data_IF_297059472002
#
_entry.id   IF_297059472002
#
_cell.length_a   1.000
_cell.length_b   1.000
_cell.length_c   1.000
_cell.angle_alpha   90.00
_cell.angle_beta   90.00
_cell.angle_gamma   90.00
#
_symmetry.space_group_name_H-M   'P 1'
#
loop_
_entity.id
_entity.type
_entity.pdbx_description
1 polymer ?
#
# COMPACT_ATOMS: atom_id res chain seq x y z
N UNK A 1 -19.39 33.26 -17.49
CA UNK A 1 -20.36 32.89 -16.57
C UNK A 1 -19.07 32.87 -15.04
N UNK A 2 -19.61 33.09 -14.27
CA UNK A 2 -18.31 33.27 -13.05
C UNK A 2 -18.49 31.91 -11.93
N UNK A 3 -17.70 30.61 -12.47
CA UNK A 3 -17.88 30.00 -11.43
C UNK A 3 -17.62 30.24 -10.11
N UNK A 4 -18.56 29.69 -9.11
CA UNK A 4 -18.58 29.49 -8.00
C UNK A 4 -17.02 29.05 -7.14
N UNK A 5 -16.46 30.26 -6.59
CA UNK A 5 -15.28 29.97 -5.87
C UNK A 5 -15.45 29.54 -4.82
N UNK A 6 -14.82 28.42 -4.19
CA UNK A 6 -15.39 27.60 -2.73
C UNK A 6 -14.26 27.95 -1.91
N UNK A 7 -13.91 28.31 -1.05
CA UNK A 7 -12.45 28.15 -0.35
C UNK A 7 -12.33 27.72 0.85
N UNK A 8 -11.62 26.89 0.31
CA UNK A 8 -11.34 25.31 1.73
C UNK A 8 -9.41 25.62 2.07
N UNK A 9 -9.32 25.12 3.02
CA UNK A 9 -7.74 25.08 3.44
C UNK A 9 -6.89 24.13 2.96
N UNK A 10 -7.95 22.86 2.67
CA UNK A 10 -7.19 21.61 1.82
C UNK A 10 -7.78 20.68 0.89
N UNK A 11 -7.49 20.74 -0.56
CA UNK A 11 -7.79 20.70 -1.54
C UNK A 11 -7.32 19.32 -1.59
N UNK A 12 -8.23 17.93 -1.49
CA UNK A 12 -8.05 16.39 -1.99
C UNK A 12 -8.07 15.73 -2.98
N UNK A 13 -7.16 15.98 -3.90
CA UNK A 13 -7.95 14.69 -4.55
C UNK A 13 -7.63 13.01 -5.01
N UNK A 14 -8.36 12.59 -4.86
CA UNK A 14 -8.80 11.07 -4.35
C UNK A 14 -8.97 10.51 -3.34
N UNK A 15 -10.39 9.94 -3.40
CA UNK A 15 -11.51 9.74 -2.01
C UNK A 15 -11.25 7.93 -2.13
N UNK A 16 -9.67 7.43 -1.79
CA UNK A 16 -9.43 6.19 -1.72
C UNK A 16 -8.59 6.30 -0.24
N UNK A 17 -7.70 5.17 0.24
CA UNK A 17 -7.42 4.77 1.46
C UNK A 17 -6.46 6.46 1.94
N UNK A 18 -5.45 6.95 1.40
CA UNK A 18 -4.40 8.35 1.36
C UNK A 18 -5.09 9.68 1.29
N UNK A 19 -6.60 9.82 1.11
CA UNK A 19 -7.04 10.80 0.11
C UNK A 19 -8.24 11.01 1.96
N UNK A 20 -8.97 10.13 1.86
CA UNK A 20 -10.14 9.75 3.50
C UNK A 20 -8.86 10.19 4.34
N UNK A 21 -7.65 9.39 4.88
CA UNK A 21 -7.21 9.81 5.95
C UNK A 21 -6.40 11.17 6.28
N UNK A 22 -6.51 11.68 5.24
CA UNK A 22 -5.72 12.86 5.00
C UNK A 22 -7.01 13.91 5.09
N UNK A 23 -8.09 13.66 4.77
CA UNK A 23 -9.36 14.46 4.73
C UNK A 23 -9.85 14.84 6.24
N UNK A 24 -9.97 13.26 7.09
CA UNK A 24 -10.78 13.23 8.56
C UNK A 24 -9.43 13.82 9.00
N UNK A 25 -8.29 13.34 9.23
CA UNK A 25 -7.25 14.00 10.21
C UNK A 25 -6.68 15.66 9.86
N UNK A 26 -6.90 16.08 8.62
CA UNK A 26 -7.04 17.70 8.77
C UNK A 26 -8.18 18.17 9.29
N UNK A 27 -9.87 17.85 8.91
CA UNK A 27 -10.93 18.19 9.52
C UNK A 27 -11.25 18.25 11.13
N UNK A 28 -10.26 16.71 11.37
CA UNK A 28 -10.28 16.85 13.31
C UNK A 28 -9.73 17.45 13.37
N UNK A 29 -8.75 18.43 13.20
CA UNK A 29 -8.00 19.65 13.59
C UNK A 29 -8.52 20.95 13.23
N UNK A 30 -10.18 20.91 12.29
CA UNK A 30 -10.76 21.88 12.31
C UNK A 30 -10.54 22.74 10.89
N UNK A 31 -9.89 21.86 10.07
CA UNK A 31 -9.65 22.40 8.57
C UNK A 31 -10.92 22.35 8.09
N UNK A 32 -10.89 23.44 6.72
CA UNK A 32 -12.38 22.80 5.97
C UNK A 32 -11.15 22.20 4.69
N UNK A 33 -12.32 20.94 4.28
CA UNK A 33 -11.41 20.28 3.31
C UNK A 33 -12.20 19.74 2.41
N UNK A 34 -12.30 20.15 1.62
CA UNK A 34 -12.66 19.47 0.06
C UNK A 34 -12.41 18.17 -0.31
N UNK A 35 -12.86 16.83 -0.76
CA UNK A 35 -12.32 15.87 -0.78
C UNK A 35 -12.74 15.41 -2.52
N UNK A 36 -11.91 15.18 -3.15
CA UNK A 36 -12.64 15.20 -4.74
C UNK A 36 -12.10 13.43 -5.14
N UNK A 37 -13.31 12.91 -5.69
CA UNK A 37 -13.28 11.80 -5.95
C UNK A 37 -14.05 11.64 -7.49
N UNK A 38 -13.60 10.87 -8.69
CA UNK A 38 -13.94 10.72 -9.71
C UNK A 38 -14.96 9.56 -10.09
N UNK A 39 -14.83 9.40 -9.04
CA UNK A 39 -15.95 8.11 -9.06
C UNK A 39 -17.36 8.27 -8.20
N UNK A 40 -18.72 8.32 -8.86
CA UNK A 40 -19.59 9.11 -8.20
C UNK A 40 -19.94 7.83 -7.41
N UNK A 41 -19.88 6.77 -7.49
CA UNK A 41 -20.45 5.22 -6.51
C UNK A 41 -19.82 5.50 -5.05
N UNK A 42 -20.77 5.54 -4.40
CA UNK A 42 -19.59 5.69 -3.14
C UNK A 42 -19.27 3.93 -2.43
N UNK A 43 -19.82 3.17 -3.27
CA UNK A 43 -19.36 1.76 -3.23
C UNK A 43 -18.26 1.58 -4.18
N UNK A 44 -17.44 2.01 -4.38
CA UNK A 44 -16.99 2.28 -4.97
C UNK A 44 -14.91 2.45 -4.32
N UNK A 45 -14.56 0.82 -4.75
CA UNK A 45 -13.42 -0.28 -4.38
C UNK A 45 -12.16 0.07 -5.34
N UNK A 46 -11.30 -0.11 -4.72
CA UNK A 46 -10.15 -0.78 -5.65
C UNK A 46 -9.88 -2.58 -5.70
N UNK A 47 -9.60 -3.07 -7.35
CA UNK A 47 -10.39 -4.64 -7.32
C UNK A 47 -9.22 -4.86 -7.22
N UNK A 48 -7.76 -4.39 -8.20
CA UNK A 48 -6.70 -5.15 -7.89
C UNK A 48 -5.48 -4.83 -6.58
N UNK A 49 -5.70 -5.69 -5.52
CA UNK A 49 -4.66 -5.46 -4.06
C UNK A 49 -5.42 -6.66 -3.70
N UNK A 50 -3.88 -6.82 -2.52
CA UNK A 50 -3.30 -7.84 -1.51
C UNK A 50 -4.29 -7.63 -0.13
N UNK A 51 -4.88 -6.70 -0.23
CA UNK A 51 -5.73 -6.90 0.69
C UNK A 51 -5.26 -6.70 2.13
N UNK A 52 -4.23 -6.15 2.34
CA UNK A 52 -3.59 -6.67 3.59
C UNK A 52 -3.03 -5.16 4.53
N UNK A 53 -3.24 -4.53 5.42
CA UNK A 53 -2.44 -3.41 6.66
C UNK A 53 -1.68 -3.97 7.27
N UNK A 54 -0.46 -3.35 6.92
CA UNK A 54 0.71 -3.61 7.81
C UNK A 54 0.60 -3.55 9.19
N UNK A 55 1.67 -3.79 10.05
CA UNK A 55 1.47 -3.69 11.54
C UNK A 55 2.00 -2.09 11.66
N UNK A 56 2.89 -1.61 11.31
CA UNK A 56 2.92 -0.08 11.13
C UNK A 56 1.97 1.29 10.58
N UNK A 57 1.02 1.01 10.71
CA UNK A 57 -0.35 1.37 10.06
C UNK A 57 -1.50 1.06 11.20
N UNK A 58 -1.11 0.46 12.27
CA UNK A 58 -1.81 0.41 13.66
C UNK A 58 -2.48 1.72 14.27
N UNK A 59 -1.15 2.49 14.73
CA UNK A 59 -1.93 4.10 15.18
C UNK A 59 -2.42 4.73 13.97
N UNK A 60 -2.55 4.70 12.97
CA UNK A 60 -3.45 5.58 12.06
C UNK A 60 -4.77 4.85 12.03
N UNK A 61 -4.64 3.54 12.19
CA UNK A 61 -6.38 3.23 11.94
C UNK A 61 -6.84 3.78 13.05
N UNK A 62 -6.28 3.25 14.59
CA UNK A 62 -6.30 3.92 15.74
C UNK A 62 -7.30 5.19 15.91
N UNK A 63 -6.15 6.27 15.08
CA UNK A 63 -6.05 7.37 15.37
C UNK A 63 -7.66 7.80 14.31
N UNK A 64 -7.59 7.19 13.34
CA UNK A 64 -8.87 7.25 12.38
C UNK A 64 -9.98 6.76 13.00
N UNK A 65 -10.17 6.04 14.68
CA UNK A 65 -11.27 5.42 14.84
C UNK A 65 -11.92 4.23 14.04
N UNK A 66 -10.86 3.86 13.27
CA UNK A 66 -11.42 2.40 12.06
C UNK A 66 -11.43 1.49 12.88
N UNK A 67 -10.56 1.05 13.99
CA UNK A 67 -10.56 -0.19 14.63
C UNK A 67 -11.29 -0.85 15.42
N UNK A 68 -12.63 -0.30 16.00
CA UNK A 68 -14.02 -0.65 15.94
C UNK A 68 -14.62 -0.88 15.10
N UNK A 69 -14.82 -0.55 14.18
CA UNK A 69 -15.48 -1.08 13.02
C UNK A 69 -15.11 -2.22 11.93
N UNK A 70 -13.41 -2.24 12.39
CA UNK A 70 -12.88 -3.55 11.27
C UNK A 70 -12.84 -4.67 12.50
N UNK A 71 -13.24 -4.38 13.72
CA UNK A 71 -13.52 -5.67 15.11
C UNK A 71 -14.85 -6.06 14.65
N UNK A 72 -15.89 -4.90 14.67
CA UNK A 72 -17.16 -4.80 14.48
C UNK A 72 -18.04 -5.69 13.09
N UNK A 73 -16.67 -6.00 11.65
CA UNK A 73 -17.03 -6.62 10.45
C UNK A 73 -16.26 -7.63 10.75
N UNK A 74 -15.84 -8.45 11.61
CA UNK A 74 -15.09 -9.80 11.64
C UNK A 74 -13.60 -9.72 10.89
N UNK A 75 -12.98 -8.75 10.93
CA UNK A 75 -11.80 -8.33 9.64
C UNK A 75 -11.11 -9.11 10.97
N UNK A 76 -9.84 -10.18 10.16
CA UNK A 76 -8.60 -10.68 11.26
C UNK A 76 -7.68 -9.79 11.12
N UNK A 77 -7.06 -10.44 12.56
CA UNK A 77 -5.61 -9.52 13.10
C UNK A 77 -5.17 -10.77 12.11
N UNK A 78 -3.53 -10.03 11.15
CA UNK A 78 -2.73 -11.17 10.46
C UNK A 78 -1.40 -10.24 10.69
N UNK A 79 -0.74 -12.25 10.83
CA UNK A 79 0.94 -11.97 10.86
C UNK A 79 1.10 -12.29 9.62
N UNK A 80 2.52 -11.88 9.25
CA UNK A 80 2.90 -12.64 7.66
C UNK A 80 4.14 -13.49 7.89
N UNK A 81 3.82 -14.34 7.34
CA UNK A 81 4.62 -15.94 7.13
C UNK A 81 5.31 -15.85 5.63
N UNK A 82 6.88 -15.84 5.55
CA UNK A 82 7.38 -16.34 4.75
C UNK A 82 7.58 -17.62 4.09
N UNK A 83 7.37 -17.99 2.97
CA UNK A 83 8.30 -19.72 2.74
C UNK A 83 9.33 -19.71 1.76
N UNK A 84 10.41 -20.12 2.05
CA UNK A 84 11.03 -20.36 0.88
C UNK A 84 12.37 -21.64 0.52
N UNK A 85 12.49 -21.51 -0.44
CA UNK A 85 13.03 -23.22 -0.89
C UNK A 85 14.30 -23.19 -0.32
N UNK A 86 15.43 -22.54 0.71
CA UNK A 86 16.10 -22.65 1.45
C UNK A 86 16.17 -22.95 2.57
N UNK A 87 15.03 -23.10 3.17
CA UNK A 87 14.48 -23.44 4.12
C UNK A 87 13.37 -23.60 4.85
N UNK A 88 12.49 -23.35 4.19
CA UNK A 88 11.31 -23.28 4.85
C UNK A 88 10.53 -22.09 5.66
N UNK A 89 9.53 -21.98 6.76
CA UNK A 89 8.49 -21.27 6.72
C UNK A 89 9.63 -20.33 7.78
N UNK A 90 9.74 -18.96 7.77
CA UNK A 90 9.93 -17.93 8.94
C UNK A 90 9.07 -17.08 8.98
N UNK A 91 8.82 -15.70 10.22
CA UNK A 91 7.94 -15.37 10.33
C UNK A 91 7.56 -14.70 12.13
N UNK A 92 7.07 -13.75 11.60
CA UNK A 92 6.95 -12.76 13.64
C UNK A 92 5.42 -12.81 13.80
N UNK A 93 5.10 -13.55 14.29
CA UNK A 93 3.81 -13.93 15.09
C UNK A 93 3.05 -12.74 15.78
N UNK A 94 4.04 -11.75 16.02
CA UNK A 94 3.75 -10.82 17.13
C UNK A 94 3.79 -9.62 16.53
N UNK A 95 4.36 -9.43 15.15
CA UNK A 95 3.78 -8.40 14.50
C UNK A 95 2.52 -8.66 13.67
N UNK A 96 1.02 -7.99 13.99
CA UNK A 96 -0.01 -8.21 13.52
C UNK A 96 -0.41 -7.04 12.59
N UNK A 97 -1.07 -7.14 12.02
CA UNK A 97 -1.43 -6.43 11.11
C UNK A 97 -3.01 -6.88 10.61
N UNK A 98 -3.75 -6.29 9.71
CA UNK A 98 -5.46 -6.48 9.25
C UNK A 98 -5.65 -6.98 7.77
N UNK A 99 -6.35 -7.98 7.63
CA UNK A 99 -6.19 -8.89 6.37
C UNK A 99 -7.68 -8.00 6.11
N UNK A 100 -8.16 -6.90 5.82
CA UNK A 100 -9.35 -6.06 4.97
C UNK A 100 -9.66 -6.19 3.38
N UNK A 101 -10.87 -6.86 2.89
CA UNK A 101 -10.74 -6.40 1.61
C UNK A 101 -11.05 -5.05 1.02
N UNK A 102 -10.74 -4.26 0.20
CA UNK A 102 -10.72 -2.93 -0.18
C UNK A 102 -12.05 -3.06 -0.55
N UNK A 103 -12.91 -3.86 -0.87
CA UNK A 103 -14.62 -3.84 -1.27
C UNK A 103 -15.66 -3.10 0.57
N UNK A 104 -14.71 -3.63 2.02
CA UNK A 104 -15.42 -3.03 3.18
C UNK A 104 -14.40 -2.06 3.14
N UNK A 105 -12.90 -1.87 3.17
CA UNK A 105 -12.26 -0.65 3.45
C UNK A 105 -12.79 0.38 2.98
N UNK A 106 -12.91 0.46 1.39
CA UNK A 106 -12.77 1.81 0.74
C UNK A 106 -13.86 2.78 0.70
N UNK A 107 -15.21 2.10 1.06
CA UNK A 107 -16.69 2.72 1.63
C UNK A 107 -16.31 2.88 3.01
N UNK A 108 -15.60 2.37 3.71
CA UNK A 108 -16.05 2.71 5.36
C UNK A 108 -14.83 3.66 5.62
N UNK A 109 -13.98 4.09 4.70
CA UNK A 109 -13.19 5.01 4.97
C UNK A 109 -13.32 6.43 4.14
N UNK A 110 -14.52 6.22 3.58
CA UNK A 110 -14.55 7.22 3.02
C UNK A 110 -16.44 7.83 3.49
N UNK A 111 -17.18 7.01 4.27
CA UNK A 111 -18.23 7.47 5.08
C UNK A 111 -17.43 7.71 5.68
N UNK A 112 -16.44 7.25 7.06
CA UNK A 112 -15.92 8.08 8.10
C UNK A 112 -15.44 9.48 7.70
N UNK A 113 -14.89 9.75 6.22
CA UNK A 113 -14.25 10.80 5.91
C UNK A 113 -15.17 12.45 5.86
N UNK A 114 -16.47 11.52 4.67
CA UNK A 114 -17.25 11.97 4.73
C UNK A 114 -18.59 13.03 6.03
N UNK A 115 -18.58 12.08 6.77
CA UNK A 115 -19.22 12.26 8.37
C UNK A 115 -18.45 12.93 8.94
N UNK A 116 -17.02 13.65 9.06
CA UNK A 116 -16.39 14.54 9.55
C UNK A 116 -16.88 15.66 8.97
N UNK A 117 -17.39 16.60 10.56
CA UNK A 117 -17.79 17.86 10.36
C UNK A 117 -15.95 18.38 9.78
N UNK A 118 -16.40 19.36 8.94
CA UNK A 118 -15.47 19.74 7.62
C UNK A 118 -14.82 19.61 6.67
N UNK A 119 -15.60 18.14 6.47
CA UNK A 119 -15.26 17.82 5.19
C UNK A 119 -16.63 17.62 3.99
N UNK A 120 -16.27 18.26 2.97
CA UNK A 120 -16.98 18.17 1.87
C UNK A 120 -16.71 17.25 0.89
N UNK A 121 -17.13 16.08 0.45
CA UNK A 121 -17.21 15.17 -0.07
C UNK A 121 -17.23 15.28 -1.64
N UNK A 122 -16.72 15.16 -2.89
CA UNK A 122 -17.53 16.24 -4.18
C UNK A 122 -16.99 14.76 -4.73
N UNK A 123 -17.76 13.18 -4.73
CA UNK A 123 -18.21 12.19 -5.76
C UNK A 123 -18.43 12.73 -7.45
N UNK A 124 -18.07 12.14 -8.37
CA UNK A 124 -18.14 12.51 -9.70
C UNK A 124 -17.41 13.54 -10.12
N UNK A 125 -16.23 13.97 -9.42
CA UNK A 125 -15.61 14.94 -9.95
C UNK A 125 -13.88 14.66 -10.28
N UNK A 126 -13.52 15.04 -11.40
CA UNK A 126 -12.15 14.52 -11.90
C UNK A 126 -11.25 16.31 -11.75
N UNK A 127 -9.78 16.34 -11.05
CA UNK A 127 -9.30 17.45 -11.51
C UNK A 127 -8.81 17.27 -12.62
N UNK A 128 -8.94 18.34 -13.58
CA UNK A 128 -8.69 19.02 -14.99
C UNK A 128 -7.69 19.91 -15.26
N UNK A 129 -7.34 20.77 -13.67
CA UNK A 129 -6.37 21.82 -13.95
C UNK A 129 -5.81 22.21 -12.71
N UNK A 130 -4.44 22.86 -12.31
CA UNK A 130 -4.18 23.50 -11.67
C UNK A 130 -4.21 25.08 -11.32
N UNK A 131 -4.58 25.09 -10.05
CA UNK A 131 -5.00 27.04 -9.68
C UNK A 131 -3.68 27.55 -9.40
N UNK A 132 -3.01 27.84 -9.53
CA UNK A 132 -1.49 28.70 -9.39
C UNK A 132 -1.63 30.00 -8.91
N UNK A 133 -1.23 30.33 -8.10
CA UNK A 133 -0.78 31.47 -7.69
C UNK A 133 1.05 31.99 -7.46
N UNK A 134 1.68 32.98 -7.77
CA UNK A 134 2.85 33.04 -8.24
C UNK A 134 3.95 31.96 -6.97
N UNK A 135 4.58 31.27 -7.94
CA UNK A 135 5.73 30.11 -7.24
C UNK A 135 4.69 29.27 -6.85
N UNK A 136 3.43 29.09 -6.50
CA UNK A 136 2.58 28.19 -5.62
C UNK A 136 0.90 27.32 -6.17
N UNK A 137 1.21 26.29 -6.14
CA UNK A 137 -0.03 26.01 -5.72
C UNK A 137 -1.07 26.58 -5.02
N UNK A 138 -2.13 27.14 -5.58
CA UNK A 138 -3.41 27.92 -4.96
C UNK A 138 -4.67 26.98 -4.78
N UNK A 139 -4.87 25.77 -5.68
CA UNK A 139 -6.21 25.36 -6.08
C UNK A 139 -6.16 24.39 -6.89
N UNK A 140 -7.39 23.71 -7.17
CA UNK A 140 -7.44 22.69 -8.38
C UNK A 140 -8.91 23.31 -9.45
N UNK A 141 -9.13 22.62 -10.77
CA UNK A 141 -10.15 22.52 -11.24
C UNK A 141 -10.80 21.69 -11.37
N UNK A 142 -11.93 21.38 -11.23
CA UNK A 142 -12.53 19.96 -11.05
C UNK A 142 -14.18 20.08 -12.37
N UNK A 143 -13.90 18.90 -13.12
CA UNK A 143 -14.55 18.97 -13.88
C UNK A 143 -15.24 17.34 -13.61
N UNK A 144 -17.57 17.73 -13.77
CA UNK A 144 -17.94 16.77 -13.82
C UNK A 144 -18.53 15.71 -14.51
N UNK A 145 -19.08 14.78 -15.19
CA UNK A 145 -19.36 14.36 -16.18
C UNK A 145 -20.22 14.90 -17.35
N UNK A 146 -21.23 16.18 -16.78
CA UNK A 146 -22.08 16.59 -17.28
C UNK A 146 -21.30 18.28 -18.59
N UNK A 147 -19.91 17.80 -18.10
CA UNK A 147 -18.74 19.25 -18.17
C UNK A 147 -18.65 20.33 -17.46
N UNK A 148 -19.28 20.40 -16.45
CA UNK A 148 -19.11 21.44 -15.72
C UNK A 148 -18.19 21.92 -14.69
N UNK A 149 -17.31 23.07 -14.78
CA UNK A 149 -16.15 22.98 -14.59
C UNK A 149 -16.48 23.98 -13.16
N UNK A 150 -16.22 23.45 -11.98
CA UNK A 150 -15.73 24.33 -10.99
C UNK A 150 -14.17 24.66 -10.26
N UNK A 151 -13.92 25.63 -9.83
CA UNK A 151 -12.87 26.17 -9.25
C UNK A 151 -12.83 25.71 -7.80
N UNK A 152 -11.78 24.79 -7.26
CA UNK A 152 -11.41 24.72 -5.28
C UNK A 152 -10.52 25.45 -5.11
N UNK A 153 -10.76 26.47 -5.09
CA UNK A 153 -9.57 27.29 -4.02
C UNK A 153 -8.98 26.77 -2.41
N UNK A 154 -7.66 26.58 -2.59
CA UNK A 154 -7.68 26.14 -1.48
C UNK A 154 -5.30 26.50 -1.34
N UNK A 155 -5.47 26.56 0.02
CA UNK A 155 -4.38 26.81 1.05
C UNK A 155 -3.21 25.57 0.78
N UNK A 156 -3.97 24.32 0.86
CA UNK A 156 -2.93 23.18 0.20
C UNK A 156 -3.58 22.61 -0.62
N UNK A 157 -3.50 21.71 -1.62
CA UNK A 157 -3.60 20.92 -2.72
C UNK A 157 -2.86 19.22 -2.21
N UNK A 158 -3.62 18.43 -2.38
CA UNK A 158 -3.32 16.80 -2.23
C UNK A 158 -3.35 15.99 -2.91
N UNK A 159 -2.31 15.83 -3.71
CA UNK A 159 -2.20 14.39 -4.50
C UNK A 159 -2.79 13.27 -3.90
N UNK A 160 -3.79 12.73 -3.93
CA UNK A 160 -4.11 11.08 -3.60
C UNK A 160 -4.68 10.28 -4.82
N UNK A 161 -4.31 10.68 -5.73
CA UNK A 161 -5.03 9.89 -7.05
C UNK A 161 -4.48 9.05 -7.51
N UNK A 162 -3.35 8.34 -6.49
CA UNK A 162 -2.43 6.95 -7.23
C UNK A 162 -1.40 7.14 -8.01
N UNK A 163 -1.19 6.07 -8.55
CA UNK A 163 0.42 5.48 -9.09
C UNK A 163 -0.04 6.16 -10.43
N UNK A 164 -0.86 6.77 -11.26
CA UNK A 164 -1.25 6.88 -12.34
C UNK A 164 -1.11 8.72 -12.37
N UNK A 165 -1.29 9.60 -11.03
CA UNK A 165 -1.59 10.75 -10.84
C UNK A 165 -1.81 12.32 -11.78
N UNK A 166 -3.20 12.46 -11.65
CA UNK A 166 -3.73 13.52 -12.54
C UNK A 166 -2.54 14.88 -12.07
N UNK A 167 -3.20 14.65 -10.71
CA UNK A 167 -2.49 16.23 -9.91
C UNK A 167 -1.05 16.21 -10.46
N UNK A 168 -0.05 14.94 -10.53
CA UNK A 168 1.03 15.35 -11.11
C UNK A 168 1.50 15.52 -12.44
N UNK A 169 0.87 15.39 -13.31
CA UNK A 169 0.80 15.53 -14.10
C UNK A 169 0.44 16.89 -14.43
N UNK A 170 -0.68 17.41 -14.17
CA UNK A 170 -1.29 18.74 -13.93
C UNK A 170 -0.24 19.89 -13.47
N UNK A 171 0.58 19.79 -12.64
CA UNK A 171 1.72 20.27 -11.79
C UNK A 171 2.66 19.77 -12.14
N UNK A 172 3.06 19.83 -13.35
CA UNK A 172 4.33 18.66 -13.78
C UNK A 172 5.24 18.27 -12.83
N UNK A 173 5.13 17.35 -12.16
CA UNK A 173 5.97 16.66 -11.42
C UNK A 173 6.21 15.48 -11.61
N UNK A 174 7.28 14.84 -12.37
CA UNK A 174 7.45 13.79 -12.86
C UNK A 174 8.33 12.73 -11.78
N UNK A 175 7.74 11.70 -12.10
CA UNK A 175 8.32 10.46 -11.32
C UNK A 175 9.77 9.59 -11.67
N UNK A 176 10.12 9.72 -10.92
CA UNK A 176 11.50 8.32 -11.54
C UNK A 176 10.20 7.18 -11.22
N UNK A 177 11.05 6.73 -12.25
CA UNK A 177 10.26 5.12 -12.52
C UNK A 177 11.59 4.31 -12.30
N UNK A 178 11.27 2.80 -11.68
CA UNK A 178 12.48 2.00 -11.47
C UNK A 178 12.03 0.58 -12.34
N UNK A 179 12.43 -0.01 -12.84
CA UNK A 179 12.28 -0.93 -13.51
C UNK A 179 11.40 -2.18 -12.90
N UNK A 180 10.34 -2.92 -13.22
CA UNK A 180 9.52 -4.14 -12.64
C UNK A 180 9.37 -5.18 -13.95
N UNK A 181 9.60 -6.07 -13.54
CA UNK A 181 10.20 -7.49 -14.09
C UNK A 181 9.06 -8.42 -13.62
N UNK A 182 7.28 -7.82 -13.12
CA UNK A 182 7.02 -9.12 -12.37
C UNK A 182 5.56 -8.49 -13.43
N UNK A 183 4.50 -9.70 -12.90
CA UNK A 183 3.37 -9.08 -13.39
C UNK A 183 2.00 -9.77 -12.69
N UNK A 184 0.61 -9.50 -12.12
CA UNK A 184 0.39 -10.11 -10.74
C UNK A 184 -0.87 -10.94 -11.41
N UNK A 185 -1.73 -12.02 -11.08
CA UNK A 185 -2.86 -12.14 -10.99
C UNK A 185 -3.49 -12.85 -9.67
N UNK A 186 -4.51 -11.80 -9.18
CA UNK A 186 -5.41 -12.32 -8.09
C UNK A 186 -6.88 -12.87 -8.19
N UNK A 187 -7.08 -13.40 -7.44
CA UNK A 187 -8.32 -13.92 -7.13
C UNK A 187 -9.26 -13.99 -5.89
N UNK A 188 -10.14 -13.43 -5.59
CA UNK A 188 -10.71 -14.36 -4.76
C UNK A 188 -11.46 -15.43 -3.94
N UNK A 189 -11.25 -16.48 -3.26
CA UNK A 189 -11.56 -17.55 -2.97
C UNK A 189 -12.25 -17.98 -1.38
N UNK A 190 -13.24 -18.46 -1.32
CA UNK A 190 -13.88 -18.94 -0.33
C UNK A 190 -13.78 -20.25 0.40
N UNK A 191 -13.92 -20.45 1.63
CA UNK A 191 -13.57 -21.88 2.13
C UNK A 191 -11.95 -21.99 1.96
N UNK A 192 -10.93 -21.63 1.67
CA UNK A 192 -9.85 -21.64 1.73
C UNK A 192 -9.27 -22.03 3.10
N UNK A 193 -8.68 -23.09 4.02
CA UNK A 193 -8.52 -23.84 4.98
C UNK A 193 -7.37 -23.10 5.50
N UNK A 194 -7.08 -22.69 7.10
CA UNK A 194 -5.83 -22.48 7.37
C UNK A 194 -4.31 -23.00 6.93
N UNK A 195 -3.61 -22.32 6.06
CA UNK A 195 -2.37 -23.10 5.49
C UNK A 195 -1.57 -24.44 7.01
N UNK A 196 -0.91 -23.76 7.97
CA UNK A 196 -0.28 -24.09 8.98
C UNK A 196 -1.27 -25.04 10.20
N UNK A 197 -1.97 -24.25 10.63
CA UNK A 197 -3.08 -24.49 11.96
C UNK A 197 -4.50 -24.30 11.78
N UNK A 198 -5.23 -24.92 12.40
CA UNK A 198 -6.64 -24.42 12.45
C UNK A 198 -6.74 -23.22 13.16
N UNK A 199 -7.34 -22.31 12.45
CA UNK A 199 -7.83 -20.81 13.17
C UNK A 199 -6.37 -19.65 12.92
N UNK A 200 -5.16 -20.58 12.40
CA UNK A 200 -4.38 -19.17 12.19
C UNK A 200 -4.16 -18.36 10.71
N UNK A 201 -4.52 -16.84 11.11
CA UNK A 201 -5.15 -15.98 10.44
C UNK A 201 -4.04 -15.52 9.50
N UNK A 202 -2.82 -16.01 9.67
CA UNK A 202 -1.64 -15.32 8.86
C UNK A 202 -1.44 -15.67 7.64
N UNK A 203 -1.22 -14.21 7.34
CA UNK A 203 -0.77 -13.94 5.75
C UNK A 203 0.46 -14.73 5.41
N UNK A 204 0.15 -15.83 4.17
CA UNK A 204 1.28 -16.33 3.33
C UNK A 204 2.12 -15.73 1.80
N UNK A 205 3.33 -15.83 2.21
CA UNK A 205 4.24 -15.42 0.98
C UNK A 205 4.88 -16.13 0.80
N UNK A 206 4.81 -17.48 -0.49
CA UNK A 206 5.94 -17.91 -1.20
C UNK A 206 6.97 -16.88 -1.55
N UNK A 207 8.14 -17.31 -1.77
CA UNK A 207 9.40 -16.50 -2.71
C UNK A 207 9.91 -17.95 -2.86
N UNK A 208 9.55 -18.09 -4.37
CA UNK A 208 9.57 -19.09 -5.20
C UNK A 208 11.08 -18.97 -5.88
N UNK A 209 11.29 -17.75 -6.17
CA UNK A 209 12.67 -17.38 -7.07
C UNK A 209 12.75 -18.03 -8.21
N UNK A 210 11.84 -17.31 -9.12
CA UNK A 210 11.73 -15.94 -9.57
C UNK A 210 10.28 -15.77 -9.32
N UNK A 211 9.54 -16.37 -9.51
CA UNK A 211 8.15 -16.75 -9.16
C UNK A 211 7.58 -16.79 -7.60
N UNK A 212 6.44 -15.81 -7.34
CA UNK A 212 5.75 -15.87 -6.09
C UNK A 212 4.81 -16.15 -5.67
N UNK A 213 4.05 -16.13 -4.91
CA UNK A 213 2.90 -16.54 -4.79
C UNK A 213 2.25 -15.78 -2.92
N UNK A 214 1.05 -15.23 -2.81
CA UNK A 214 0.68 -15.20 -1.85
C UNK A 214 -1.06 -15.39 -0.94
N UNK A 215 -1.25 -15.81 -0.17
CA UNK A 215 -2.30 -15.59 0.28
C UNK A 215 -2.59 -15.00 1.75
N UNK A 216 -3.44 -13.90 1.53
CA UNK A 216 -4.40 -13.19 2.39
C UNK A 216 -5.45 -13.44 2.99
N UNK A 217 -5.75 -13.96 4.04
CA UNK A 217 -7.37 -14.04 4.36
C UNK A 217 -7.87 -12.63 5.31
N UNK A 218 -9.04 -12.87 4.70
CA UNK A 218 -9.67 -11.82 5.28
C UNK A 218 -11.29 -12.20 5.84
N UNK A 219 -11.67 -10.26 5.79
CA UNK A 219 -13.48 -11.40 6.34
C UNK A 219 -14.16 -12.04 5.43
N UNK A 220 -15.40 -12.21 6.02
CA UNK A 220 -16.44 -13.31 5.53
C UNK A 220 -16.02 -14.28 5.07
N UNK A 221 -14.93 -15.25 5.39
CA UNK A 221 -14.38 -16.02 4.99
C UNK A 221 -13.76 -16.45 3.50
N UNK A 222 -13.38 -14.76 3.04
CA UNK A 222 -12.66 -14.74 1.74
C UNK A 222 -11.07 -14.39 2.28
N UNK A 223 -10.30 -15.25 0.97
CA UNK A 223 -9.08 -14.82 1.18
C UNK A 223 -8.88 -14.60 -0.40
N UNK A 224 -7.85 -13.91 -0.05
CA UNK A 224 -6.57 -13.55 -1.82
C UNK A 224 -5.93 -14.12 -2.12
N UNK A 225 -6.03 -15.16 -2.95
CA UNK A 225 -4.53 -16.08 -3.76
C UNK A 225 -4.56 -15.09 -4.71
N UNK A 226 -2.81 -14.79 -4.83
CA UNK A 226 -2.08 -14.34 -5.66
C UNK A 226 -0.85 -14.76 -6.74
N UNK A 227 -0.78 -15.12 -7.93
CA UNK A 227 -0.03 -15.64 -7.95
C UNK A 227 0.99 -14.51 -8.92
N UNK A 228 2.50 -14.60 -8.74
CA UNK A 228 3.46 -13.46 -9.25
C UNK A 228 4.34 -14.27 -10.27
N UNK A 229 3.86 -13.73 -11.58
CA UNK A 229 5.45 -14.36 -12.87
C UNK A 229 6.10 -13.42 -13.14
N UNK A 230 7.27 -13.47 -13.77
CA UNK A 230 8.31 -13.16 -13.84
C UNK A 230 7.80 -12.71 -15.49
N UNK A 231 8.15 -11.36 -16.25
CA UNK A 231 7.63 -10.53 -17.07
C UNK A 231 8.04 -11.67 -18.43
N UNK A 232 9.23 -12.65 -18.50
CA UNK A 232 9.20 -13.18 -19.71
C UNK A 232 8.10 -14.29 -19.98
N UNK A 233 7.47 -14.58 -19.01
CA UNK A 233 6.71 -15.71 -19.01
C UNK A 233 5.29 -14.88 -19.37
N UNK A 234 5.05 -13.72 -19.62
CA UNK A 234 3.75 -13.13 -20.25
C UNK A 234 2.86 -13.32 -21.32
N UNK A 235 3.96 -14.18 -22.37
CA UNK A 235 3.10 -14.33 -23.42
C UNK A 235 2.39 -15.83 -23.14
N UNK A 236 3.27 -17.08 -22.43
CA UNK A 236 2.50 -18.48 -22.24
C UNK A 236 1.46 -18.29 -21.15
N UNK A 237 1.47 -17.60 -19.93
CA UNK A 237 0.81 -17.33 -19.24
C UNK A 237 -0.57 -16.52 -19.64
N UNK A 238 -0.51 -16.04 -20.70
CA UNK A 238 -1.77 -15.14 -21.23
C UNK A 238 -2.10 -15.78 -22.12
N UNK A 239 -1.57 -17.06 -22.87
CA UNK A 239 -1.85 -17.98 -23.59
C UNK A 239 -3.37 -19.00 -22.72
N UNK A 240 -3.04 -18.89 -21.72
CA UNK A 240 -3.55 -19.47 -20.80
C UNK A 240 -3.89 -19.14 -19.34
N UNK A 241 -4.68 -18.25 -18.81
CA UNK A 241 -4.58 -17.64 -18.22
C UNK A 241 -5.03 -18.33 -16.41
N UNK A 242 -6.46 -19.19 -16.39
CA UNK A 242 -6.72 -19.50 -15.65
C UNK A 242 -5.78 -21.02 -15.19
N UNK A 243 -5.42 -21.88 -16.30
CA UNK A 243 -4.63 -23.07 -16.21
C UNK A 243 -3.09 -22.00 -15.18
N UNK A 244 -2.80 -21.92 -15.70
CA UNK A 244 -1.41 -21.33 -15.42
C UNK A 244 -1.36 -20.34 -14.21
N UNK A 245 -2.67 -19.59 -13.68
CA UNK A 245 -2.45 -19.24 -12.54
C UNK A 245 -3.17 -20.36 -11.19
N UNK A 246 -3.70 -21.56 -11.51
CA UNK A 246 -3.83 -22.32 -10.70
C UNK A 246 -2.89 -23.71 -10.50
N UNK A 247 -2.13 -23.59 -11.85
CA UNK A 247 -1.08 -24.72 -11.57
C UNK A 247 0.04 -24.38 -10.89
N UNK A 248 0.03 -23.15 -10.61
CA UNK A 248 1.38 -22.01 -9.60
C UNK A 248 0.57 -22.31 -8.62
N UNK A 249 -0.49 -22.30 -7.90
CA UNK A 249 -1.54 -21.72 -6.36
C UNK A 249 -1.28 -23.34 -6.19
N UNK A 250 -1.74 -24.26 -6.55
CA UNK A 250 -2.01 -26.10 -6.52
C UNK A 250 -0.68 -26.42 -6.39
N UNK A 251 0.58 -26.10 -7.18
CA UNK A 251 1.82 -26.53 -6.79
C UNK A 251 2.71 -25.79 -5.63
N UNK A 252 1.98 -24.84 -4.81
CA UNK A 252 2.62 -24.02 -3.77
C UNK A 252 3.27 -24.81 -2.56
N UNK A 253 4.47 -25.21 -2.03
CA UNK A 253 4.98 -26.10 -1.52
C UNK A 253 3.94 -26.05 -0.04
N UNK A 254 3.41 -26.36 0.91
CA UNK A 254 2.64 -26.31 1.90
C UNK A 254 1.65 -25.67 1.50
N UNK A 255 1.08 -25.63 0.43
CA UNK A 255 0.30 -24.38 -0.02
C UNK A 255 -1.21 -24.99 0.48
N UNK A 256 -2.03 -24.04 0.49
CA UNK A 256 -3.76 -24.23 1.09
C UNK A 256 -4.30 -25.44 0.27
N UNK A 257 -4.75 -26.45 1.01
CA UNK A 257 -5.73 -27.27 0.02
C UNK A 257 -6.30 -26.46 -0.27
N UNK A 258 -7.23 -26.64 -1.40
CA UNK A 258 -8.11 -26.17 -2.42
C UNK A 258 -9.30 -26.72 -2.72
N UNK A 259 -9.25 -28.19 -2.64
CA UNK A 259 -10.38 -29.38 -2.83
C UNK A 259 -11.69 -29.18 -2.74
N UNK A 260 -12.19 -28.29 -1.31
CA UNK A 260 -13.32 -28.15 -1.15
C UNK A 260 -13.84 -26.36 -1.11
N UNK A 261 -12.48 -25.85 -1.47
CA UNK A 261 -12.32 -23.95 -1.58
C UNK A 261 -12.96 -23.96 -2.82
N UNK A 262 -13.77 -22.88 -3.08
CA UNK A 262 -14.36 -22.51 -4.40
C UNK A 262 -13.98 -21.15 -4.69
N UNK A 263 -14.06 -20.52 -5.83
CA UNK A 263 -12.98 -18.97 -6.77
C UNK A 263 -14.23 -18.35 -6.72
N UNK A 264 -14.54 -17.02 -5.87
CA UNK A 264 -15.43 -16.08 -6.05
C UNK A 264 -15.26 -15.14 -6.70
N UNK A 265 -15.47 -15.20 -8.40
CA UNK A 265 -15.59 -14.22 -9.35
C UNK A 265 -14.28 -14.79 -10.27
N UNK A 266 -13.48 -13.48 -11.07
CA UNK A 266 -12.83 -14.05 -12.22
C UNK A 266 -11.05 -13.75 -11.54
N UNK A 267 -10.24 -14.35 -12.07
CA UNK A 267 -9.51 -13.59 -11.95
C UNK A 267 -8.85 -12.15 -12.63
N UNK A 268 -7.97 -11.08 -11.64
CA UNK A 268 -7.68 -10.32 -12.53
C UNK A 268 -6.41 -9.82 -12.41
N UNK A 269 -5.74 -9.45 -13.74
CA UNK A 269 -4.84 -9.40 -13.63
C UNK A 269 -3.88 -7.36 -13.64
N UNK A 270 -2.55 -7.82 -13.18
CA UNK A 270 -2.10 -6.30 -13.17
C UNK A 270 -0.74 -6.83 -13.76
N UNK A 271 -1.07 -6.76 -15.28
CA UNK A 271 0.47 -6.42 -16.10
C UNK A 271 1.88 -5.90 -16.35
N UNK A 272 1.11 -4.31 -15.59
CA UNK A 272 1.80 -3.05 -15.52
C UNK A 272 1.95 -2.49 -13.50
N UNK A 273 2.99 -2.60 -13.16
CA UNK A 273 3.15 -2.22 -11.66
C UNK A 273 4.39 -1.41 -11.73
N UNK A 274 4.60 -0.39 -12.31
CA UNK A 274 6.22 0.35 -12.07
C UNK A 274 6.09 0.53 -11.03
N UNK A 275 7.20 0.61 -10.91
CA UNK A 275 8.26 1.27 -9.01
C UNK A 275 8.27 3.01 -9.28
N UNK A 276 7.11 3.92 -8.49
CA UNK A 276 7.24 5.24 -9.05
C UNK A 276 7.68 5.91 -7.99
N UNK A 277 8.83 6.94 -7.79
CA UNK A 277 8.93 7.76 -6.81
C UNK A 277 8.94 8.97 -7.31
N UNK A 278 7.85 10.08 -6.41
CA UNK A 278 7.57 11.54 -6.61
C UNK A 278 8.42 12.11 -5.73
N UNK A 279 8.72 13.77 -6.05
CA UNK A 279 9.11 14.28 -5.22
C UNK A 279 7.12 14.77 -4.38
N UNK A 280 7.51 14.48 -2.94
CA UNK A 280 6.38 14.39 -1.91
C UNK A 280 5.74 15.64 -1.93
N UNK A 281 6.02 16.49 -2.02
CA UNK A 281 5.67 18.14 -1.66
C UNK A 281 6.66 19.38 -2.66
N UNK A 282 5.57 20.11 -2.77
CA UNK A 282 6.34 21.75 -3.41
C UNK A 282 5.28 22.71 -2.51
N UNK A 283 6.07 23.97 -3.11
CA UNK A 283 5.10 24.87 -2.30
C UNK A 283 3.33 24.98 -2.62
N UNK A 284 2.73 24.41 -1.61
CA UNK A 284 0.97 24.77 -1.98
C UNK A 284 0.82 22.95 -2.31
N UNK A 285 1.59 21.91 -2.55
CA UNK A 285 1.00 21.27 -3.41
C UNK A 285 2.18 19.90 -2.25
N UNK A 286 1.31 18.87 -1.84
CA UNK A 286 1.86 17.63 -1.62
C UNK A 286 0.87 16.17 -2.40
N UNK A 287 1.94 15.24 -2.05
CA UNK A 287 1.18 13.76 -2.49
C UNK A 287 1.31 13.05 -1.50
N UNK A 288 0.15 12.04 -1.51
CA UNK A 288 0.31 11.12 -0.37
C UNK A 288 0.29 9.64 -1.10
N UNK A 289 0.63 8.60 -0.61
CA UNK A 289 0.28 7.25 -1.38
C UNK A 289 1.09 6.63 -2.18
N UNK A 290 0.32 6.21 -2.88
CA UNK A 290 0.81 5.76 -4.23
C UNK A 290 1.01 7.01 -5.59
N UNK A 291 0.25 7.76 -5.27
CA UNK A 291 0.75 9.47 -6.20
C UNK A 291 1.99 9.83 -5.82
N UNK A 292 2.58 9.32 -4.44
CA UNK A 292 3.76 9.78 -3.80
C UNK A 292 5.03 9.00 -4.26
N UNK A 293 4.59 8.08 -3.69
CA UNK A 293 5.19 6.40 -3.77
C UNK A 293 4.65 5.22 -4.24
N UNK A 294 4.45 4.72 -5.19
CA UNK A 294 4.00 3.33 -5.78
C UNK A 294 5.35 2.26 -6.02
N UNK A 295 5.11 0.77 -5.10
CA UNK A 295 5.72 0.27 -5.57
C UNK A 295 5.16 -1.33 -5.96
N UNK A 296 5.96 -2.53 -5.77
CA UNK A 296 5.65 -3.92 -6.07
C UNK A 296 4.90 -4.30 -5.01
N UNK A 297 3.25 -4.80 -5.19
CA UNK A 297 2.71 -5.30 -4.90
C UNK A 297 2.53 -6.71 -3.51
N UNK A 298 4.07 -7.32 -4.19
CA UNK A 298 3.99 -8.19 -3.53
C UNK A 298 4.43 -8.34 -1.72
N UNK A 299 4.57 -7.03 -1.69
CA UNK A 299 4.97 -7.08 -0.15
C UNK A 299 3.49 -6.39 0.91
N UNK A 300 2.45 -6.47 -0.19
CA UNK A 300 1.62 -5.47 1.07
C UNK A 300 1.62 -4.28 1.18
N UNK A 301 2.76 -4.06 1.21
CA UNK A 301 3.15 -2.34 1.56
C UNK A 301 2.47 -1.29 1.05
N UNK A 302 1.15 -1.43 0.41
CA UNK A 302 0.92 0.12 -0.29
C UNK A 302 -0.52 0.73 0.29
N UNK A 303 -0.95 -0.28 0.95
CA UNK A 303 -2.08 0.27 1.52
C UNK A 303 -1.50 1.30 3.28
N UNK A 304 0.28 0.64 3.61
CA UNK A 304 0.52 1.36 4.54
C UNK A 304 1.30 2.33 4.23
N UNK A 305 1.91 2.69 3.21
CA UNK A 305 2.26 3.86 3.04
C UNK A 305 1.32 4.97 2.64
N UNK A 306 0.22 4.49 2.41
CA UNK A 306 -1.03 5.27 2.29
C UNK A 306 -1.44 5.98 3.37
N UNK A 307 -1.42 5.14 4.53
CA UNK A 307 -1.87 5.67 5.82
C UNK A 307 -1.15 6.52 6.30
N UNK A 308 0.31 5.72 6.67
CA UNK A 308 1.19 6.54 7.17
C UNK A 308 1.85 7.81 6.45
N UNK A 309 2.03 8.13 5.34
CA UNK A 309 2.25 9.29 4.42
C UNK A 309 1.21 10.03 4.58
N UNK A 310 0.15 9.88 4.60
CA UNK A 310 -1.35 10.79 5.10
C UNK A 310 -0.88 11.24 6.13
N UNK A 311 -0.76 10.67 7.40
CA UNK A 311 -0.79 11.11 8.46
C UNK A 311 0.54 12.08 9.08
N UNK A 312 1.67 11.69 8.80
CA UNK A 312 2.70 12.31 8.21
C UNK A 312 2.78 13.57 8.07
N UNK A 313 2.29 13.91 6.57
CA UNK A 313 1.47 15.12 6.09
C UNK A 313 0.79 15.67 6.98
N UNK A 314 -0.55 15.57 7.81
CA UNK A 314 -0.92 16.35 8.44
C UNK A 314 -0.53 16.97 9.45
N UNK A 315 0.06 15.61 10.38
CA UNK A 315 1.01 16.15 11.23
C UNK A 315 1.87 17.37 11.13
N UNK A 316 3.12 17.30 10.04
CA UNK A 316 3.14 18.76 9.95
C UNK A 316 3.07 19.63 9.37
N UNK A 317 1.88 19.62 8.80
CA UNK A 317 1.15 20.76 8.25
C UNK A 317 -0.13 21.43 8.51
N UNK A 318 -1.13 20.96 9.38
CA UNK A 318 -1.89 21.08 10.05
C UNK A 318 -1.97 22.80 11.02
N UNK A 319 -1.02 22.79 11.64
CA UNK A 319 -0.64 23.85 12.40
C UNK A 319 -0.01 25.09 11.44
N UNK A 320 -0.26 24.71 10.23
CA UNK A 320 1.10 25.58 9.42
C UNK A 320 -0.11 26.60 8.56
N UNK A 321 -1.31 25.85 8.37
CA UNK A 321 -2.26 26.13 7.23
C UNK A 321 -2.45 27.43 7.12
N UNK A 322 -2.49 28.47 8.35
CA UNK A 322 -2.96 29.76 8.39
C UNK A 322 -1.91 31.01 7.34
N UNK A 323 -0.59 30.07 7.43
CA UNK A 323 0.77 31.22 7.14
C UNK A 323 1.50 30.22 5.90
N UNK A 324 1.28 30.94 4.67
CA UNK A 324 2.15 30.35 3.35
C UNK A 324 3.23 30.12 3.86
N UNK A 325 4.01 30.53 4.35
CA UNK A 325 5.69 30.49 4.43
C UNK A 325 5.99 28.85 5.57
N UNK A 326 5.21 29.05 7.01
CA UNK A 326 5.04 28.21 7.57
C UNK A 326 4.83 27.35 6.77
N UNK A 327 3.52 26.84 5.80
CA UNK A 327 3.46 26.01 5.22
C UNK A 327 4.21 25.11 4.54
N UNK A 328 4.91 26.24 3.60
CA UNK A 328 6.28 25.40 2.77
C UNK A 328 7.35 25.42 3.44
N UNK A 329 7.71 25.44 4.78
CA UNK A 329 8.60 24.76 5.54
C UNK A 329 8.32 23.61 6.58
N UNK A 330 6.73 23.68 6.71
CA UNK A 330 6.08 22.33 7.14
C UNK A 330 6.38 21.26 5.97
N UNK A 331 5.47 21.81 4.72
CA UNK A 331 6.01 20.69 3.38
C UNK A 331 7.30 20.19 3.32
N UNK A 332 8.52 21.54 3.15
CA UNK A 332 9.90 20.72 3.28
C UNK A 332 10.54 19.80 4.54
N UNK A 333 9.80 19.87 5.65
CA UNK A 333 9.64 18.76 6.96
C UNK A 333 9.14 17.72 6.82
N UNK A 334 7.71 17.61 5.83
CA UNK A 334 7.19 17.00 5.24
C UNK A 334 7.74 16.04 4.25
N UNK A 335 8.46 16.63 3.16
CA UNK A 335 9.59 15.64 1.85
C UNK A 335 10.70 15.31 3.18
N UNK A 336 11.56 15.93 4.35
CA UNK A 336 12.69 14.94 4.76
C UNK A 336 12.32 13.79 5.53
N UNK A 337 11.29 13.93 6.29
CA UNK A 337 10.68 12.98 7.08
C UNK A 337 10.28 11.97 5.37
N UNK A 338 9.30 12.15 5.09
CA UNK A 338 8.62 11.00 3.93
C UNK A 338 10.38 10.26 3.54
N UNK A 339 11.82 11.06 3.03
CA UNK A 339 12.89 10.52 2.25
C UNK A 339 13.10 9.56 3.23
N UNK A 340 13.86 10.36 4.47
CA UNK A 340 13.81 9.52 5.18
C UNK A 340 13.52 7.95 5.34
N UNK A 341 11.73 8.02 5.50
CA UNK A 341 11.04 7.08 6.39
C UNK A 341 10.81 5.78 5.16
N UNK A 342 10.44 6.37 3.85
CA UNK A 342 10.06 5.54 2.64
C UNK A 342 10.77 5.25 1.57
N UNK A 343 11.85 6.24 1.42
CA UNK A 343 12.77 5.84 0.24
C UNK A 343 13.42 4.61 0.34
N UNK A 344 13.89 3.87 1.69
CA UNK A 344 14.76 3.03 1.96
C UNK A 344 14.00 1.67 1.27
N UNK A 345 12.77 1.81 1.76
CA UNK A 345 11.74 0.32 1.72
C UNK A 345 11.79 0.31 0.47
N UNK A 346 11.47 1.59 -0.31
CA UNK A 346 11.38 1.61 -2.08
C UNK A 346 12.36 1.11 -2.75
N UNK A 347 13.65 1.59 -2.78
CA UNK A 347 14.43 1.08 -2.95
C UNK A 347 14.63 -0.38 -3.12
N UNK A 348 14.92 -1.10 -2.14
CA UNK A 348 14.69 -2.02 -1.57
C UNK A 348 13.45 -3.17 -2.52
N UNK A 349 12.21 -2.80 -2.02
CA UNK A 349 11.25 -3.44 -3.03
C UNK A 349 11.58 -3.12 -4.63
N UNK A 350 11.95 -1.91 -4.97
CA UNK A 350 12.49 -1.72 -6.26
C UNK A 350 13.20 -2.61 -6.87
N UNK A 351 14.27 -3.25 -5.94
CA UNK A 351 15.27 -3.84 -6.33
C UNK A 351 14.86 -5.36 -6.33
N UNK A 352 14.11 -5.49 -5.54
CA UNK A 352 13.81 -6.97 -5.40
C UNK A 352 12.41 -7.22 -6.45
N UNK A 353 11.75 -6.93 -7.30
CA UNK A 353 10.91 -6.45 -8.43
C UNK A 353 11.59 -6.40 -9.62
N UNK A 354 12.97 -6.52 -10.04
CA UNK A 354 13.10 -6.62 -10.86
C UNK A 354 13.06 -8.09 -11.73
N UNK A 355 12.85 -9.00 -10.51
CA UNK A 355 12.95 -10.59 -10.69
C UNK A 355 14.15 -11.42 -10.89
N UNK A 356 15.03 -10.79 -10.50
CA UNK A 356 16.49 -11.51 -10.61
C UNK A 356 16.53 -12.47 -9.61
N UNK A 357 17.07 -13.87 -10.12
CA UNK A 357 17.68 -14.68 -8.75
C UNK A 357 18.23 -14.07 -7.53
N UNK A 358 17.64 -15.36 -6.58
CA UNK A 358 18.10 -14.40 -5.25
C UNK A 358 19.71 -14.33 -5.13
N UNK A 359 20.34 -13.63 -4.45
CA UNK A 359 21.76 -13.98 -4.68
C UNK A 359 22.13 -14.41 -3.49
N UNK A 360 23.52 -14.98 -3.25
CA UNK A 360 23.86 -15.96 -2.54
C UNK A 360 23.76 -15.37 -1.19
N UNK A 361 23.78 -14.17 -0.74
CA UNK A 361 23.78 -13.50 0.44
C UNK A 361 22.34 -13.42 1.43
N UNK A 362 21.35 -13.08 0.26
CA UNK A 362 20.16 -13.32 0.30
C UNK A 362 19.47 -14.38 0.68
N UNK A 363 20.18 -15.71 -0.46
CA UNK A 363 19.84 -17.07 -0.02
C UNK A 363 20.35 -17.48 1.31
N UNK A 364 21.32 -17.34 1.99
CA UNK A 364 21.89 -17.29 3.04
C UNK A 364 21.05 -16.78 4.32
N UNK A 365 20.54 -15.69 4.48
CA UNK A 365 20.03 -15.13 4.91
C UNK A 365 18.32 -15.46 5.49
N UNK A 366 17.67 -16.24 4.23
CA UNK A 366 16.63 -16.87 4.17
C UNK A 366 16.67 -18.43 4.67
N UNK A 367 17.64 -18.64 4.50
CA UNK A 367 18.12 -19.85 4.97
C UNK A 367 18.06 -20.02 6.62
N UNK A 368 18.99 -19.02 7.06
CA UNK A 368 19.37 -19.00 8.47
C UNK A 368 17.96 -18.81 9.15
N UNK A 369 16.78 -17.58 8.62
CA UNK A 369 15.49 -17.44 9.13
C UNK A 369 15.33 -18.43 9.17
N UNK A 370 15.03 -19.17 8.84
CA UNK A 370 14.03 -20.33 9.44
C UNK A 370 14.57 -21.30 10.71
N UNK A 371 15.49 -20.92 10.94
CA UNK A 371 16.48 -21.98 12.17
C UNK A 371 16.92 -20.36 13.63
N UNK A 372 17.04 -19.43 13.23
CA UNK A 372 17.47 -18.20 14.05
C UNK A 372 16.15 -17.51 13.92
N UNK A 373 15.99 -17.09 15.30
CA UNK A 373 14.75 -16.62 15.46
C UNK A 373 15.08 -14.68 15.63
N UNK A 374 16.43 -14.63 15.92
CA UNK A 374 16.93 -13.31 15.68
C UNK A 374 17.16 -12.40 14.27
N UNK A 375 17.66 -13.58 13.41
CA UNK A 375 17.93 -13.37 12.05
C UNK A 375 16.06 -13.25 11.11
N UNK A 376 15.48 -13.71 11.95
CA UNK A 376 13.63 -14.21 11.29
C UNK A 376 12.93 -12.47 11.87
N UNK A 377 13.30 -12.26 12.91
CA UNK A 377 12.52 -11.11 13.37
C UNK A 377 13.19 -10.06 12.78
N UNK A 378 14.91 -9.86 12.17
CA UNK A 378 15.46 -8.68 11.59
C UNK A 378 14.73 -8.46 10.46
N UNK A 379 14.66 -9.54 9.43
CA UNK A 379 14.39 -9.36 8.39
C UNK A 379 12.58 -9.38 8.01
N UNK A 380 11.92 -9.79 9.39
CA UNK A 380 10.32 -9.64 9.12
C UNK A 380 10.26 -8.19 9.44
N UNK A 381 11.01 -7.76 10.99
CA UNK A 381 10.68 -6.42 10.95
C UNK A 381 10.70 -5.42 9.64
N UNK A 382 11.84 -5.60 8.59
CA UNK A 382 11.84 -5.09 7.55
C UNK A 382 11.24 -5.31 6.34
N UNK A 383 10.38 -6.11 6.61
CA UNK A 383 9.58 -6.70 5.59
C UNK A 383 7.94 -5.98 6.16
N UNK A 384 7.98 -6.03 7.13
CA UNK A 384 6.39 -5.33 8.06
C UNK A 384 6.99 -3.73 7.71
N UNK A 385 7.63 -3.28 7.52
CA UNK A 385 8.32 -1.68 7.63
C UNK A 385 8.59 -1.24 8.93
N UNK A 386 8.67 -1.73 9.93
CA UNK A 386 8.86 -1.22 11.16
C UNK A 386 10.29 -0.81 11.31
N UNK A 387 11.05 -1.42 10.88
CA UNK A 387 12.24 -1.23 10.66
C UNK A 387 13.42 -0.75 9.45
N UNK A 388 14.11 0.20 9.04
CA UNK A 388 14.71 0.40 7.92
C UNK A 388 15.54 -0.94 7.02
N UNK A 389 15.65 -0.94 6.07
CA UNK A 389 16.35 -2.57 5.60
C UNK A 389 17.68 -1.65 5.98
N UNK A 390 18.72 -0.67 6.14
CA UNK A 390 19.93 -1.34 6.93
C UNK A 390 20.21 -1.69 7.89
N UNK A 391 18.94 -2.51 8.91
CA UNK A 391 18.82 -3.13 10.26
C UNK A 391 19.34 -4.42 9.31
N UNK A 392 19.44 -4.80 8.22
CA UNK A 392 20.11 -6.48 7.57
C UNK A 392 21.44 -5.85 7.53
N UNK A 393 21.73 -4.97 7.56
CA UNK A 393 23.58 -4.36 7.58
C UNK A 393 23.84 -4.64 9.49
N UNK A 394 23.17 -4.84 10.38
CA UNK A 394 23.80 -4.90 11.72
C UNK A 394 24.57 -5.57 11.73
N UNK A 395 26.13 -5.33 12.26
CA UNK A 395 27.09 -6.33 12.64
C UNK A 395 26.65 -7.93 13.43
N UNK A 396 25.30 -7.65 14.74
CA UNK A 396 25.11 -8.65 14.83
C UNK A 396 24.36 -9.82 14.05
N UNK A 397 23.64 -9.19 12.96
CA UNK A 397 23.24 -9.85 12.24
C UNK A 397 23.98 -10.49 11.29
N UNK A 398 25.25 -9.85 10.74
CA UNK A 398 26.35 -9.98 9.72
C UNK A 398 27.09 -11.21 10.31
N UNK A 399 27.36 -11.01 12.00
CA UNK A 399 28.14 -12.16 13.01
C UNK A 399 27.02 -13.81 12.67
N UNK A 400 26.08 -13.97 12.97
CA UNK A 400 24.78 -14.78 13.14
C UNK A 400 24.51 -15.56 11.87
N UNK A 401 25.06 -14.57 10.58
CA UNK A 401 24.80 -15.26 9.36
C UNK A 401 26.24 -15.76 8.90
N UNK A 402 27.46 -15.78 9.94
CA UNK A 402 28.56 -16.01 9.65
C UNK A 402 28.95 -17.29 10.09
N UNK A 403 27.93 -17.65 11.24
CA UNK A 403 28.24 -18.47 11.97
C UNK A 403 27.97 -20.15 11.44
N UNK A 404 28.73 -21.60 11.48
CA UNK A 404 28.82 -22.66 10.26
C UNK A 404 27.52 -23.43 11.64
N UNK A 405 26.99 -23.56 10.37
CA UNK A 405 25.67 -24.89 11.03
C UNK A 405 26.43 -25.83 11.74
N UNK A 406 26.45 -25.79 12.90
CA UNK A 406 26.67 -27.26 13.71
C UNK A 406 25.49 -28.19 12.95
N UNK A 407 25.80 -28.89 12.22
CA UNK A 407 24.76 -30.47 11.80
C UNK A 407 24.39 -30.98 13.19
N UNK A 408 23.47 -30.85 13.59
CA UNK A 408 22.82 -31.56 14.87
C UNK A 408 22.39 -32.62 14.15
N UNK A 409 22.47 -33.46 14.52
CA UNK A 409 22.01 -35.34 14.07
C UNK A 409 20.04 -34.89 14.02
N UNK A 410 19.96 -35.86 12.67
CA UNK A 410 18.62 -36.25 12.77
C UNK A 410 18.75 -37.37 13.64
N UNK A 411 17.80 -37.02 14.30
CA UNK A 411 17.12 -37.91 15.04
C UNK A 411 15.74 -37.98 14.58
#
# INVERSE_FOLDING_TARGET
MSGSTTDFDVAVVGASVAGCTVARLFAQRGARVALIEKRPDPAAFKVACTHAILPTSTPTIERLGLAAALVERGVPRTAAQFWTPFGGWFGLPDLQGWGVTRRTLDPLLRSLAAETPGVELMPGWSAVGMIASPGRAAGVEVRDRDGTVRRVRARLVVGADGRGSSVARLADVRGRVRPHNRFFYFAEWRGVPPVLSAGDPSIRLWLLDPEGAAHFPNEDGIAVLVAVFPRWRLAEVRADIEGSYERLIRALPNGPDLAEAERVGRIVGKLEVPNVLRAPSRPGLAFVGDAALATDPLFGAGIGFAFESAERLVDETATALGDERALDAALRRYARGFALRFWPHHLQMSAFSVAKPINPIERLAMRRATTDSTVARAIGQVMARERSPARLWDPRIAARLAIPRREGSRA
#
